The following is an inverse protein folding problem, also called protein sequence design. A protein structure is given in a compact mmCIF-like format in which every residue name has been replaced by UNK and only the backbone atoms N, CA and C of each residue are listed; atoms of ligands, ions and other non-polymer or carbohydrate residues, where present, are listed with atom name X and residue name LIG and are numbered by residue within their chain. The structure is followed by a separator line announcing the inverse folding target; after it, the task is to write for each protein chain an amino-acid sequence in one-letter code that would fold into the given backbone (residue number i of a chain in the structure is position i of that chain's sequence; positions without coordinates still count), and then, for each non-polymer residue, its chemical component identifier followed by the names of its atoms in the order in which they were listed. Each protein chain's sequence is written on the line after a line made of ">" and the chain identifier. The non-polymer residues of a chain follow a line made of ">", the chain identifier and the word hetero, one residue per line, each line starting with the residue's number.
data_IF_107028941081
#
_entry.id   IF_107028941081
#
_cell.length_a   1.000
_cell.length_b   1.000
_cell.length_c   1.000
_cell.angle_alpha   90.00
_cell.angle_beta   90.00
_cell.angle_gamma   90.00
#
_symmetry.space_group_name_H-M   'P 1'
#
loop_
_entity.id
_entity.type
_entity.pdbx_description
1 polymer ?
#
# COMPACT_ATOMS: atom_id res chain seq x y z
N UNK A 1 5.47 -26.14 6.05
CA UNK A 1 5.84 -25.01 5.21
C UNK A 1 4.54 -23.77 5.51
N UNK A 2 3.95 -23.83 6.63
CA UNK A 2 3.18 -23.09 6.97
C UNK A 2 3.38 -21.01 7.23
N UNK A 3 4.27 -21.50 8.00
CA UNK A 3 5.20 -19.85 8.47
C UNK A 3 6.07 -19.08 7.69
N UNK A 4 6.34 -19.55 6.96
CA UNK A 4 6.91 -18.67 5.26
C UNK A 4 5.66 -17.63 4.69
N UNK A 5 4.71 -18.01 5.05
CA UNK A 5 3.48 -17.34 3.99
C UNK A 5 3.39 -15.78 4.98
N UNK A 6 3.17 -15.69 6.35
CA UNK A 6 2.79 -14.82 6.46
C UNK A 6 3.64 -13.71 6.74
N UNK A 7 4.82 -13.49 6.39
CA UNK A 7 6.03 -12.45 6.36
C UNK A 7 6.43 -12.30 4.98
N UNK A 8 5.77 -13.31 3.64
CA UNK A 8 5.94 -12.63 2.40
C UNK A 8 4.40 -11.96 2.44
N UNK A 9 3.72 -12.29 3.10
CA UNK A 9 2.17 -11.63 2.82
C UNK A 9 2.01 -10.47 3.41
N UNK A 10 3.03 -10.26 4.34
CA UNK A 10 3.26 -8.48 5.25
C UNK A 10 3.74 -8.15 4.43
N UNK A 11 4.60 -8.74 4.02
CA UNK A 11 6.02 -7.74 3.01
C UNK A 11 5.41 -7.40 1.64
N UNK A 12 5.10 -8.33 1.07
CA UNK A 12 3.72 -7.73 -0.27
C UNK A 12 2.89 -6.53 0.17
N UNK A 13 2.39 -6.40 1.24
CA UNK A 13 1.58 -5.20 1.75
C UNK A 13 2.24 -4.60 1.91
N UNK A 14 3.32 -4.07 2.36
CA UNK A 14 3.78 -3.13 2.81
C UNK A 14 4.63 -2.46 1.11
N UNK A 15 5.26 -3.13 0.60
CA UNK A 15 6.15 -3.01 -0.60
C UNK A 15 4.94 -2.50 -1.30
N UNK A 16 3.88 -3.74 -1.51
CA UNK A 16 2.81 -2.67 -2.36
C UNK A 16 2.38 -1.51 -1.73
N UNK A 17 1.90 -0.91 -0.70
CA UNK A 17 1.17 0.47 -0.51
C UNK A 17 2.46 1.36 -0.67
N UNK A 18 3.80 1.09 -0.17
CA UNK A 18 5.05 1.85 -0.31
C UNK A 18 5.35 2.04 -1.90
N UNK A 19 4.69 1.46 -2.84
CA UNK A 19 4.78 1.58 -4.27
C UNK A 19 3.59 2.15 -4.92
N UNK A 20 2.55 1.74 -4.33
CA UNK A 20 1.90 2.85 -4.34
C UNK A 20 1.57 4.18 -4.15
N UNK A 21 1.96 4.71 -2.82
CA UNK A 21 2.10 5.87 -2.32
C UNK A 21 3.29 6.54 -3.17
N UNK A 22 4.16 5.96 -3.67
CA UNK A 22 5.49 6.63 -4.75
C UNK A 22 5.11 6.49 -5.93
N UNK A 23 3.71 6.18 -6.58
CA UNK A 23 3.60 6.09 -7.60
C UNK A 23 2.43 7.34 -7.79
N UNK A 24 1.71 7.34 -6.67
CA UNK A 24 0.70 8.40 -6.78
C UNK A 24 1.53 9.71 -6.35
N UNK A 25 2.69 9.64 -5.52
CA UNK A 25 3.30 10.63 -5.41
C UNK A 25 4.47 11.21 -6.76
N UNK A 26 4.02 10.15 -7.57
CA UNK A 26 4.97 10.74 -9.03
C UNK A 26 4.12 11.25 -9.47
N UNK A 27 2.70 11.36 -9.34
CA UNK A 27 1.85 11.55 -10.48
C UNK A 27 0.83 13.02 -9.74
N UNK A 28 1.03 12.98 -8.69
CA UNK A 28 0.00 14.02 -8.01
C UNK A 28 1.09 15.02 -7.64
N UNK A 29 2.69 14.75 -7.37
CA UNK A 29 3.55 16.29 -7.23
C UNK A 29 3.78 16.75 -8.62
N UNK A 30 3.90 16.88 -9.53
CA UNK A 30 4.07 17.30 -11.40
C UNK A 30 2.46 18.25 -11.44
N UNK A 31 1.44 17.23 -11.67
CA UNK A 31 0.15 18.00 -11.81
C UNK A 31 -0.17 18.56 -10.67
N UNK A 32 0.20 19.03 -9.95
CA UNK A 32 0.18 20.12 -8.24
C UNK A 32 0.83 21.02 -8.88
N UNK A 33 2.21 21.22 -9.11
CA UNK A 33 3.41 21.74 -9.77
C UNK A 33 2.96 22.59 -11.66
N UNK A 34 2.19 21.62 -11.91
CA UNK A 34 1.98 22.44 -12.81
C UNK A 34 0.60 23.29 -12.77
N UNK A 35 -0.29 22.69 -11.72
CA UNK A 35 -1.70 23.86 -11.40
C UNK A 35 -1.22 25.39 -10.42
N UNK A 36 0.09 25.06 -10.24
CA UNK A 36 0.67 26.32 -8.89
C UNK A 36 1.93 27.23 -9.66
N UNK A 37 1.90 26.71 -11.11
CA UNK A 37 2.50 27.36 -12.28
C UNK A 37 4.34 27.71 -11.32
N UNK A 38 4.70 26.45 -10.57
CA UNK A 38 5.68 26.48 -9.79
C UNK A 38 7.29 26.10 -11.14
N UNK A 39 8.33 27.07 -10.47
CA UNK A 39 9.49 27.09 -11.08
C UNK A 39 10.85 26.47 -11.09
N UNK A 40 10.30 24.91 -11.10
CA UNK A 40 10.72 23.97 -11.12
C UNK A 40 10.46 22.50 -12.14
N UNK A 41 11.16 22.15 -12.31
CA UNK A 41 11.57 21.17 -13.67
C UNK A 41 10.48 20.28 -12.87
N UNK A 42 9.58 19.49 -13.57
CA UNK A 42 8.79 18.79 -14.02
C UNK A 42 9.48 16.86 -13.51
N UNK A 43 10.67 17.21 -13.45
CA UNK A 43 11.31 16.04 -12.76
C UNK A 43 11.73 15.78 -11.77
N UNK A 44 12.31 17.31 -11.06
CA UNK A 44 12.74 17.53 -9.82
C UNK A 44 11.19 17.17 -9.03
N UNK A 45 10.13 18.04 -9.36
CA UNK A 45 8.69 17.88 -8.35
C UNK A 45 8.18 16.16 -8.66
N UNK A 46 8.48 15.59 -9.43
CA UNK A 46 8.05 14.19 -9.62
C UNK A 46 8.96 13.32 -8.39
N UNK A 47 10.44 13.37 -8.44
CA UNK A 47 11.12 12.73 -7.55
C UNK A 47 11.18 13.20 -5.99
N UNK A 48 10.51 14.64 -5.90
CA UNK A 48 10.23 15.04 -4.38
C UNK A 48 8.97 14.41 -3.39
N UNK A 49 7.66 14.59 -4.77
CA UNK A 49 6.38 13.87 -5.08
C UNK A 49 6.72 12.42 -4.70
N UNK A 50 7.37 11.56 -5.43
CA UNK A 50 7.88 10.62 -4.96
C UNK A 50 8.94 9.86 -3.79
N UNK A 51 9.32 10.75 -2.95
CA UNK A 51 10.31 10.99 -1.49
C UNK A 51 9.31 10.79 -1.00
N UNK A 52 8.46 11.97 -0.81
CA UNK A 52 7.60 12.21 -0.29
C UNK A 52 6.74 11.32 0.28
N UNK A 53 5.57 10.88 -0.59
CA UNK A 53 4.47 9.97 -0.65
C UNK A 53 4.82 9.06 -0.42
N UNK A 54 5.97 8.23 -0.75
CA UNK A 54 6.41 6.72 -0.67
C UNK A 54 7.17 7.24 1.19
N UNK A 55 7.85 8.24 0.98
CA UNK A 55 7.67 7.72 2.87
C UNK A 55 6.68 8.25 3.61
N UNK A 56 6.01 8.57 3.60
CA UNK A 56 4.59 8.97 4.02
C UNK A 56 3.97 7.45 4.34
N UNK A 57 3.60 6.60 2.93
CA UNK A 57 3.21 5.53 2.70
C UNK A 57 3.79 4.60 3.62
N UNK A 58 5.18 4.64 3.55
CA UNK A 58 5.89 3.69 3.95
C UNK A 58 5.97 3.43 6.01
N UNK A 59 5.70 4.31 6.30
CA UNK A 59 5.35 5.23 7.93
C UNK A 59 4.08 4.14 7.97
N UNK A 60 2.92 4.00 7.49
CA UNK A 60 1.79 3.70 7.38
C UNK A 60 1.63 2.32 7.13
N UNK A 61 2.25 1.47 5.77
CA UNK A 61 2.30 0.62 5.54
C UNK A 61 2.29 -0.70 6.43
N UNK A 62 3.55 -0.81 7.45
CA UNK A 62 3.04 -1.25 8.48
C UNK A 62 2.35 -1.49 9.46
N UNK A 63 1.60 -0.68 9.91
CA UNK A 63 0.62 -0.75 10.59
C UNK A 63 -0.75 -1.55 9.31
N UNK A 64 -1.11 -1.05 7.90
CA UNK A 64 -1.79 -1.93 7.64
C UNK A 64 -1.66 -3.18 7.09
N UNK A 65 -0.33 -3.32 7.18
CA UNK A 65 0.39 -4.88 6.86
C UNK A 65 -0.15 -5.53 8.09
N UNK A 66 -0.46 -5.25 8.98
CA UNK A 66 -0.59 -5.85 10.55
C UNK A 66 -2.45 -6.16 10.38
N UNK A 67 -2.98 -5.44 10.21
CA UNK A 67 -4.27 -5.08 10.33
C UNK A 67 -4.75 -6.23 8.97
N UNK A 68 -4.56 -6.39 7.60
CA UNK A 68 -4.79 -6.97 6.55
C UNK A 68 -4.35 -8.44 6.99
N UNK A 69 -3.44 -8.59 7.82
CA UNK A 69 -2.80 -10.09 8.27
C UNK A 69 -3.57 -10.44 9.44
N UNK A 70 -4.11 -9.26 10.70
CA UNK A 70 -4.94 -10.03 11.64
C UNK A 70 -6.78 -10.13 10.77
N UNK A 71 -6.85 -9.78 10.19
CA UNK A 71 -8.25 -9.35 9.31
C UNK A 71 -8.35 -10.61 8.20
N UNK A 72 -6.88 -11.24 7.99
CA UNK A 72 -7.08 -12.33 6.99
C UNK A 72 -7.23 -14.24 8.17
N UNK A 73 -6.75 -13.87 9.46
CA UNK A 73 -6.76 -14.78 10.71
C UNK A 73 -8.10 -14.82 10.94
N UNK A 74 -8.90 -13.67 11.17
CA UNK A 74 -10.29 -13.44 11.84
C UNK A 74 -10.74 -14.02 10.71
N UNK A 75 -10.76 -13.78 9.24
CA UNK A 75 -11.95 -14.52 8.66
C UNK A 75 -11.63 -15.78 7.98
N UNK A 76 -10.26 -16.47 7.98
CA UNK A 76 -10.14 -17.91 8.22
C UNK A 76 -10.86 -18.34 9.84
N UNK A 77 -11.05 -17.78 10.77
CA UNK A 77 -11.57 -17.88 11.85
C UNK A 77 -12.81 -17.95 12.18
N UNK A 78 -13.88 -17.35 11.76
CA UNK A 78 -15.27 -17.26 11.15
C UNK A 78 -15.74 -16.75 9.55
N UNK A 79 -15.53 -17.99 8.56
CA UNK A 79 -16.12 -17.68 7.54
C UNK A 79 -17.58 -17.98 7.13
N UNK A 80 -17.35 -16.76 6.34
CA UNK A 80 -19.15 -16.45 5.82
C UNK A 80 -19.95 -17.02 6.17
N UNK A 81 -21.36 -17.14 6.50
CA UNK A 81 -22.44 -18.43 6.34
C UNK A 81 -22.84 -18.70 4.78
N UNK A 82 -22.58 -18.68 3.84
CA UNK A 82 -22.63 -18.51 2.80
C UNK A 82 -21.21 -19.46 1.85
N UNK A 83 -20.40 -19.35 2.73
CA UNK A 83 -19.30 -20.37 2.67
C UNK A 83 -19.19 -22.16 2.86
N UNK A 84 -20.63 -22.24 3.47
CA UNK A 84 -20.56 -23.63 4.03
C UNK A 84 -21.70 -24.39 2.76
N UNK A 85 -22.14 -23.33 1.95
CA UNK A 85 -23.17 -24.27 1.47
C UNK A 85 -22.04 -25.38 -0.03
N UNK A 86 -21.19 -25.10 0.01
CA UNK A 86 -20.46 -25.75 -1.45
C UNK A 86 -19.40 -26.64 -1.17
N UNK A 87 -20.34 -27.76 0.07
CA UNK A 87 -19.01 -28.49 0.86
C UNK A 87 -20.02 -29.89 0.67
N UNK A 88 -21.55 -29.88 0.40
CA UNK A 88 -22.25 -31.03 0.23
C UNK A 88 -22.35 -31.77 -1.10
#
# INVERSE_FOLDING_TARGET
>A
MEEVRWPVYFLAWVLGLTALGAAAGALLFPLGGLLFNADATLLQLARRGMRFLGFIFFIWAPAIGITACVMRAWRKKHPPPHAADKGG
#
